data_IF_676206498125
#
_entry.id   IF_676206498125
#
_cell.length_a   1.000
_cell.length_b   1.000
_cell.length_c   1.000
_cell.angle_alpha   90.00
_cell.angle_beta   90.00
_cell.angle_gamma   90.00
#
_symmetry.space_group_name_H-M   'P 1'
#
loop_
_entity.id
_entity.type
_entity.pdbx_description
1 polymer ?
#
# COMPACT_ATOMS: atom_id res chain seq x y z
N UNK A 1 -16.74 -31.50 4.28
CA UNK A 1 -16.26 -30.36 4.78
C UNK A 1 -15.90 -28.66 4.65
N UNK A 2 -16.23 -27.79 3.85
CA UNK A 2 -16.09 -26.99 3.70
C UNK A 2 -15.04 -26.02 4.27
N UNK A 3 -13.93 -25.91 3.74
CA UNK A 3 -12.69 -25.25 4.35
C UNK A 3 -12.81 -23.77 4.33
N UNK A 4 -12.44 -23.59 5.91
CA UNK A 4 -12.33 -22.14 6.16
C UNK A 4 -11.93 -21.17 5.06
N UNK A 5 -10.80 -21.17 4.34
CA UNK A 5 -10.40 -20.85 3.13
C UNK A 5 -11.02 -20.48 2.09
N UNK A 6 -11.94 -21.86 1.59
CA UNK A 6 -13.33 -21.93 0.33
C UNK A 6 -14.00 -20.83 0.56
N UNK A 7 -14.24 -20.80 2.42
CA UNK A 7 -15.11 -20.06 2.71
C UNK A 7 -14.84 -18.82 2.28
N UNK A 8 -13.90 -18.06 2.88
CA UNK A 8 -13.64 -17.02 3.05
C UNK A 8 -13.27 -16.27 1.62
N UNK A 9 -12.73 -16.73 0.65
CA UNK A 9 -12.66 -16.53 -0.96
C UNK A 9 -14.20 -16.30 -1.35
N UNK A 10 -15.17 -17.13 -0.88
CA UNK A 10 -16.83 -17.15 -1.25
C UNK A 10 -17.08 -15.78 -0.83
N UNK A 11 -16.78 -15.24 0.10
CA UNK A 11 -16.98 -14.22 1.19
C UNK A 11 -16.57 -12.86 0.79
N UNK A 12 -15.26 -12.62 0.22
CA UNK A 12 -14.36 -11.81 -0.44
C UNK A 12 -15.26 -11.51 -1.95
N UNK A 13 -15.29 -12.58 -2.98
CA UNK A 13 -16.23 -12.50 -3.84
C UNK A 13 -17.38 -11.55 -3.52
N UNK A 14 -18.12 -12.39 -2.60
CA UNK A 14 -19.92 -11.63 -2.02
C UNK A 14 -19.71 -10.80 -2.20
N UNK A 15 -18.59 -9.89 -1.28
CA UNK A 15 -18.49 -9.01 -0.83
C UNK A 15 -17.62 -8.15 -1.65
N UNK A 16 -17.10 -8.36 -2.68
CA UNK A 16 -16.95 -7.28 -4.18
C UNK A 16 -18.25 -6.97 -4.78
N UNK A 17 -18.87 -8.02 -4.84
CA UNK A 17 -20.49 -7.75 -5.68
C UNK A 17 -21.23 -6.50 -4.46
N UNK A 18 -20.84 -6.48 -3.58
CA UNK A 18 -21.57 -5.56 -2.85
C UNK A 18 -20.66 -4.36 -2.97
N UNK A 19 -20.22 -3.71 -2.83
CA UNK A 19 -19.09 -2.63 -3.41
C UNK A 19 -19.18 -2.13 -4.48
N UNK A 20 -19.90 -0.74 -4.49
CA UNK A 20 -20.33 -0.29 -5.57
C UNK A 20 -19.30 0.28 -6.31
N UNK A 21 -19.98 -0.53 -7.98
CA UNK A 21 -19.56 -0.19 -9.48
C UNK A 21 -18.70 1.02 -9.38
N UNK A 22 -19.32 2.07 -9.14
CA UNK A 22 -18.68 3.58 -8.99
C UNK A 22 -17.69 3.70 -7.94
N UNK A 23 -17.82 2.94 -6.72
CA UNK A 23 -16.75 2.98 -5.97
C UNK A 23 -15.40 2.44 -6.76
N UNK A 24 -15.81 1.18 -6.95
CA UNK A 24 -14.57 0.80 -7.86
C UNK A 24 -14.17 1.42 -9.18
N UNK A 25 -14.45 1.79 -9.88
CA UNK A 25 -14.41 3.02 -10.81
C UNK A 25 -13.37 3.84 -10.06
N UNK A 26 -13.68 4.72 -9.00
CA UNK A 26 -13.27 5.71 -8.66
C UNK A 26 -11.99 5.37 -8.40
N UNK A 27 -12.14 4.04 -8.12
CA UNK A 27 -10.46 3.52 -7.34
C UNK A 27 -9.54 3.23 -8.65
N UNK A 28 -9.89 2.73 -9.42
CA UNK A 28 -9.19 2.58 -10.61
C UNK A 28 -8.73 3.71 -11.41
N UNK A 29 -9.51 5.36 -10.99
CA UNK A 29 -9.45 5.70 -12.24
C UNK A 29 -8.27 6.82 -10.93
N UNK A 30 -8.39 6.38 -9.90
CA UNK A 30 -7.37 7.15 -9.52
C UNK A 30 -5.98 6.51 -9.18
N UNK A 31 -6.41 4.92 -9.12
CA UNK A 31 -4.97 4.60 -9.53
C UNK A 31 -4.19 4.68 -10.68
N UNK A 32 -5.09 4.92 -12.16
CA UNK A 32 -4.21 5.19 -13.19
C UNK A 32 -3.61 6.80 -12.88
N UNK A 33 -4.29 7.94 -12.23
CA UNK A 33 -3.82 8.75 -12.27
C UNK A 33 -2.49 8.33 -11.71
N UNK A 34 -2.41 7.81 -10.62
CA UNK A 34 -0.96 7.57 -9.95
C UNK A 34 0.14 7.25 -11.28
N UNK A 35 0.22 6.54 -11.65
CA UNK A 35 0.90 6.36 -13.00
C UNK A 35 1.27 7.13 -13.84
N UNK A 36 0.15 8.08 -14.38
CA UNK A 36 0.35 9.27 -14.86
C UNK A 36 1.52 10.10 -13.68
N UNK A 37 1.46 10.34 -12.91
CA UNK A 37 2.16 11.74 -12.41
C UNK A 37 3.28 11.53 -12.14
N UNK A 38 4.23 12.43 -13.25
CA UNK A 38 5.77 12.63 -13.23
C UNK A 38 6.64 12.79 -11.89
N UNK A 39 6.01 13.35 -11.01
CA UNK A 39 6.19 13.32 -9.41
C UNK A 39 6.84 12.66 -8.94
N UNK A 40 5.17 11.78 -8.60
CA UNK A 40 5.38 10.55 -8.08
C UNK A 40 6.48 9.34 -8.88
N UNK A 41 6.47 9.56 -10.02
CA UNK A 41 7.70 8.36 -10.95
C UNK A 41 8.89 8.96 -10.29
N UNK A 42 9.22 10.84 -10.52
CA UNK A 42 10.12 10.26 -9.82
C UNK A 42 10.58 10.42 -8.46
N UNK A 43 9.95 10.60 -7.49
CA UNK A 43 10.24 10.10 -6.14
C UNK A 43 10.08 8.52 -6.02
N UNK A 44 9.84 8.03 -7.16
CA UNK A 44 9.60 6.68 -6.67
C UNK A 44 11.15 6.07 -7.15
N UNK A 45 11.58 6.32 -7.74
CA UNK A 45 12.71 6.35 -8.51
C UNK A 45 14.05 6.69 -7.85
N UNK A 46 13.98 7.64 -6.88
CA UNK A 46 14.56 7.78 -6.00
C UNK A 46 14.65 7.07 -4.83
N UNK A 47 13.96 6.85 -4.01
CA UNK A 47 12.91 5.31 -3.80
C UNK A 47 13.95 4.48 -3.29
N UNK A 48 13.98 3.75 -4.92
CA UNK A 48 14.11 2.58 -5.39
C UNK A 48 15.86 2.88 -5.32
N UNK A 49 16.47 3.65 -5.65
CA UNK A 49 17.47 3.75 -5.87
C UNK A 49 18.56 4.00 -4.04
N UNK A 50 18.07 4.57 -3.00
CA UNK A 50 18.02 4.54 -1.75
C UNK A 50 17.61 3.10 -1.41
N UNK A 51 16.88 2.73 -1.67
CA UNK A 51 16.74 1.46 -1.50
C UNK A 51 17.80 -0.14 -2.20
N UNK A 52 18.20 0.22 -3.20
CA UNK A 52 19.54 -0.47 -3.84
C UNK A 52 20.89 -0.29 -2.64
N UNK A 53 21.15 0.84 -2.35
CA UNK A 53 21.87 1.22 -1.59
C UNK A 53 22.12 0.77 -0.12
N UNK A 54 20.84 0.75 0.25
CA UNK A 54 20.86 0.26 1.72
C UNK A 54 20.20 -1.29 1.30
N UNK A 55 20.31 -2.01 0.39
CA UNK A 55 20.61 -3.06 0.19
C UNK A 55 22.07 -3.67 -0.02
N UNK A 56 22.99 -3.13 -0.20
CA UNK A 56 24.45 -3.48 -0.65
C UNK A 56 24.79 -3.08 0.74
N UNK A 57 24.63 -2.64 1.39
CA UNK A 57 25.21 -1.35 2.79
C UNK A 57 24.55 -3.09 3.73
N UNK A 58 23.69 -4.01 3.87
CA UNK A 58 23.55 -4.82 4.06
C UNK A 58 24.56 -6.32 4.70
N UNK A 59 25.06 -6.29 3.03
CA UNK A 59 26.21 -7.14 2.65
C UNK A 59 27.27 -6.62 3.63
N UNK A 60 27.52 -5.69 4.32
CA UNK A 60 28.49 -5.73 4.89
C UNK A 60 28.40 -5.53 6.80
N UNK A 61 29.50 -5.77 7.32
CA UNK A 61 29.27 -5.65 8.55
C UNK A 61 29.03 -4.46 9.56
N UNK A 62 28.19 -4.85 10.07
CA UNK A 62 27.48 -3.11 10.94
C UNK A 62 28.31 -2.18 11.34
N UNK A 63 29.72 -2.29 11.82
CA UNK A 63 31.04 -1.67 12.13
C UNK A 63 31.03 -0.86 10.63
N UNK A 64 31.01 -1.52 9.81
CA UNK A 64 31.47 -0.77 8.11
C UNK A 64 30.00 -0.06 7.38
N UNK A 65 29.29 -0.31 7.96
CA UNK A 65 27.93 0.72 7.32
C UNK A 65 28.03 2.07 8.53
N UNK A 66 28.36 2.24 9.25
CA UNK A 66 28.40 3.75 9.81
C UNK A 66 27.26 4.62 9.49
N UNK A 67 27.79 6.14 9.27
CA UNK A 67 26.89 7.32 8.98
C UNK A 67 25.92 6.96 7.74
N UNK A 68 26.30 6.26 6.44
CA UNK A 68 25.88 6.46 5.94
C UNK A 68 24.62 5.42 5.68
N UNK A 69 24.57 4.32 6.53
CA UNK A 69 23.39 3.73 6.78
C UNK A 69 22.06 4.78 7.45
N UNK A 70 22.40 5.37 8.50
CA UNK A 70 21.51 5.98 9.01
C UNK A 70 21.09 7.55 8.19
N UNK A 71 21.85 8.32 7.60
CA UNK A 71 21.71 9.09 6.47
C UNK A 71 20.93 8.79 5.12
N UNK A 72 21.20 7.16 4.75
CA UNK A 72 19.53 6.34 3.88
C UNK A 72 18.77 6.60 4.72
N UNK A 73 18.75 5.83 5.76
CA UNK A 73 17.38 5.94 6.37
C UNK A 73 16.47 7.30 6.65
N UNK A 74 17.39 8.08 6.72
CA UNK A 74 16.72 9.88 7.05
C UNK A 74 16.14 10.21 5.79
N UNK A 75 16.81 9.74 4.64
CA UNK A 75 16.39 10.24 3.19
C UNK A 75 15.40 9.54 3.29
N UNK A 76 15.34 8.34 2.90
CA UNK A 76 14.05 7.22 2.67
C UNK A 76 12.96 8.14 4.04
N UNK A 77 12.72 8.01 4.46
CA UNK A 77 11.43 8.20 5.90
C UNK A 77 11.09 9.88 5.20
N UNK A 78 12.02 10.97 4.55
CA UNK A 78 11.51 12.10 4.71
C UNK A 78 10.89 12.09 2.79
N UNK A 79 11.85 10.67 1.93
CA UNK A 79 10.88 10.78 1.00
C UNK A 79 9.86 10.09 1.04
N UNK A 80 9.91 9.62 1.82
CA UNK A 80 8.32 8.77 2.02
C UNK A 80 7.37 9.99 2.58
N UNK A 81 7.56 10.59 3.05
CA UNK A 81 6.34 11.94 3.88
C UNK A 81 6.17 12.52 2.44
N UNK A 82 7.13 12.84 1.51
CA UNK A 82 7.09 13.68 0.44
C UNK A 82 5.67 13.02 -0.47
N UNK A 83 6.00 11.52 -0.87
CA UNK A 83 5.44 10.90 -1.45
C UNK A 83 4.03 10.86 -0.95
N UNK A 84 3.58 10.97 0.46
CA UNK A 84 2.74 10.45 1.60
C UNK A 84 1.70 12.04 0.83
N UNK A 85 2.00 12.78 0.95
CA UNK A 85 1.98 14.21 0.82
C UNK A 85 1.22 14.84 -0.82
N UNK A 86 1.28 13.99 -1.48
CA UNK A 86 1.33 13.87 -2.93
C UNK A 86 -0.61 14.11 -2.92
N UNK A 87 -0.96 15.15 -3.26
CA UNK A 87 -2.43 15.32 -3.61
C UNK A 87 -2.89 13.75 -4.03
N UNK A 88 -2.39 13.43 -5.22
CA UNK A 88 -2.58 12.18 -6.34
C UNK A 88 -2.77 10.79 -5.39
N UNK A 89 -1.50 11.02 -4.52
CA UNK A 89 -1.65 9.66 -3.64
C UNK A 89 -2.62 9.64 -2.60
N UNK A 90 -2.57 10.71 -1.81
CA UNK A 90 -3.59 10.86 -0.81
C UNK A 90 -5.46 10.75 -1.63
N UNK A 91 -5.42 11.01 -2.47
CA UNK A 91 -6.63 11.01 -3.19
C UNK A 91 -6.70 9.18 -3.55
N UNK A 92 -5.88 8.46 -3.89
CA UNK A 92 -6.00 6.75 -3.93
C UNK A 92 -6.12 6.24 -2.98
N UNK A 93 -4.96 6.97 -1.76
CA UNK A 93 -5.42 6.11 -0.17
C UNK A 93 -6.54 6.27 0.38
N UNK A 94 -7.21 7.40 0.52
CA UNK A 94 -9.03 7.92 0.64
C UNK A 94 -9.93 6.73 0.23
N UNK A 95 -9.25 6.92 -1.53
CA UNK A 95 -10.80 5.53 -2.21
C UNK A 95 -10.16 4.31 -1.73
N UNK A 96 -9.53 3.86 -1.50
CA UNK A 96 -8.73 2.47 -1.33
C UNK A 96 -8.76 1.58 0.21
N UNK A 97 -8.86 3.22 1.37
CA UNK A 97 -9.21 3.13 2.72
C UNK A 97 -10.83 2.86 2.95
N UNK A 98 -11.33 3.34 1.78
CA UNK A 98 -12.83 3.28 2.30
C UNK A 98 -13.21 1.92 2.09
N UNK A 99 -12.42 1.51 0.57
CA UNK A 99 -13.09 -0.14 0.31
C UNK A 99 -12.85 -0.84 1.27
N UNK A 100 -11.27 -0.80 1.92
CA UNK A 100 -10.57 -1.50 3.11
C UNK A 100 -11.31 -2.05 4.23
N UNK A 101 -11.99 -0.17 4.44
CA UNK A 101 -13.09 -0.41 5.81
C UNK A 101 -14.01 -1.08 5.40
N UNK A 102 -14.73 -1.40 3.78
CA UNK A 102 -15.99 -1.95 3.77
C UNK A 102 -15.91 -3.63 4.21
N UNK A 103 -14.43 -4.05 3.65
CA UNK A 103 -14.53 -5.36 3.60
C UNK A 103 -13.85 -6.15 4.94
N UNK A 104 -13.52 -4.81 5.56
CA UNK A 104 -13.26 -5.46 7.12
C UNK A 104 -14.34 -5.18 8.38
N UNK A 105 -15.12 -4.58 7.87
CA UNK A 105 -16.63 -4.17 8.75
C UNK A 105 -17.36 -5.57 8.74
N UNK A 106 -17.48 -5.96 7.25
CA UNK A 106 -18.21 -7.33 6.64
C UNK A 106 -17.47 -8.11 7.44
N UNK A 107 -16.25 -8.57 7.07
CA UNK A 107 -15.45 -10.07 7.60
C UNK A 107 -15.77 -10.01 9.18
N UNK A 108 -15.41 -8.92 9.81
CA UNK A 108 -15.93 -8.80 11.58
C UNK A 108 -17.38 -9.31 11.64
N UNK A 109 -18.35 -8.40 10.62
CA UNK A 109 -19.80 -9.17 10.96
C UNK A 109 -19.79 -10.29 10.73
N UNK A 110 -19.35 -11.48 10.18
CA UNK A 110 -19.78 -12.65 9.47
C UNK A 110 -18.31 -13.61 10.72
N UNK A 111 -17.36 -13.63 10.54
CA UNK A 111 -16.15 -13.99 10.72
C UNK A 111 -16.00 -13.74 12.62
N UNK A 112 -16.73 -13.05 13.18
CA UNK A 112 -16.72 -12.57 14.50
C UNK A 112 -18.07 -13.39 15.43
N UNK A 113 -18.90 -13.54 14.42
CA UNK A 113 -20.06 -14.26 14.81
C UNK A 113 -19.69 -15.56 14.73
N UNK A 114 -19.08 -15.97 14.14
CA UNK A 114 -18.61 -17.27 13.70
C UNK A 114 -17.33 -18.35 14.71
N UNK A 115 -16.21 -17.34 15.08
CA UNK A 115 -15.99 -17.53 15.82
C UNK A 115 -15.95 -17.57 17.21
#
# INVERSE_FOLDING_TARGET
>A
MTDLYTFKEHLDAFCNRFIDSDLKKELKKRDHALYECPKLNQLNQQKMEIENELSHLVDLEPSKRGAREEDLLKAYKELRKEIDSLPEVKSYLEAYNKVKEIKDIFNDKIFGEIA
#
